data_IF_535490206258
#
_entry.id   IF_535490206258
#
_cell.length_a   1.000
_cell.length_b   1.000
_cell.length_c   1.000
_cell.angle_alpha   90.00
_cell.angle_beta   90.00
_cell.angle_gamma   90.00
#
_symmetry.space_group_name_H-M   'P 1'
#
loop_
_entity.id
_entity.type
_entity.pdbx_description
1 polymer ?
#
# COMPACT_ATOMS: atom_id res chain seq x y z
N UNK A 1 -48.41 2.50 1.36
CA UNK A 1 -47.86 2.25 1.98
C UNK A 1 -46.57 0.48 2.03
N UNK A 2 -47.25 -0.30 1.35
CA UNK A 2 -46.50 -1.45 1.08
C UNK A 2 -44.84 -1.10 0.46
N UNK A 3 -45.30 -0.55 -0.84
CA UNK A 3 -44.16 -0.33 -1.81
C UNK A 3 -42.50 0.56 -1.19
N UNK A 4 -43.28 1.31 0.29
CA UNK A 4 -41.73 1.87 1.24
C UNK A 4 -41.37 0.61 1.88
N UNK A 5 -41.92 -0.50 2.58
CA UNK A 5 -41.22 -1.65 3.27
C UNK A 5 -40.49 -2.37 2.60
N UNK A 6 -41.18 -2.55 0.92
CA UNK A 6 -40.37 -3.39 0.01
C UNK A 6 -39.35 -2.85 0.17
N UNK A 7 -38.73 -1.90 -0.66
CA UNK A 7 -37.94 -1.10 -0.44
C UNK A 7 -36.89 -0.80 0.45
N UNK A 8 -37.65 -0.52 1.39
CA UNK A 8 -36.40 -0.74 2.71
C UNK A 8 -36.12 -2.08 3.00
N UNK A 9 -36.82 -3.24 2.89
CA UNK A 9 -36.41 -4.64 3.11
C UNK A 9 -35.11 -4.98 1.97
N UNK A 10 -35.17 -4.20 0.60
CA UNK A 10 -34.60 -4.51 0.09
C UNK A 10 -32.72 -3.55 0.49
N UNK A 11 -32.91 -3.04 0.57
CA UNK A 11 -31.96 -1.98 1.25
C UNK A 11 -30.91 -2.93 2.36
N UNK A 12 -31.98 -3.29 3.39
CA UNK A 12 -31.41 -4.25 4.16
C UNK A 12 -30.44 -5.38 4.03
N UNK A 13 -31.03 -5.57 3.16
CA UNK A 13 -29.84 -7.60 2.20
C UNK A 13 -29.15 -7.43 1.38
N UNK A 14 -28.05 -6.27 1.07
CA UNK A 14 -27.30 -5.97 0.99
C UNK A 14 -25.58 -5.20 1.88
N UNK A 15 -26.23 -5.93 2.98
CA UNK A 15 -24.88 -5.64 3.48
C UNK A 15 -23.97 -7.05 3.48
N UNK A 16 -23.64 -7.57 1.81
CA UNK A 16 -22.48 -8.75 1.43
C UNK A 16 -21.08 -7.78 1.97
N UNK A 17 -20.67 -7.54 3.12
CA UNK A 17 -19.40 -7.14 3.94
C UNK A 17 -18.42 -8.32 2.66
N UNK A 18 -18.11 -8.43 1.59
CA UNK A 18 -17.13 -9.13 0.90
C UNK A 18 -16.02 -8.45 1.69
N UNK A 19 -15.31 -9.21 2.47
CA UNK A 19 -14.21 -8.95 3.12
C UNK A 19 -13.25 -8.73 2.15
N UNK A 20 -13.07 -8.00 1.22
CA UNK A 20 -12.03 -7.68 0.33
C UNK A 20 -10.54 -6.82 1.10
N UNK A 21 -10.07 -7.32 1.41
CA UNK A 21 -8.89 -6.97 2.35
C UNK A 21 -8.20 -5.69 1.71
N UNK A 22 -9.11 -4.76 2.44
CA UNK A 22 -8.57 -3.04 1.55
C UNK A 22 -7.19 -2.85 1.69
N UNK A 23 -6.15 -4.03 2.15
CA UNK A 23 -4.56 -3.55 2.49
C UNK A 23 -4.02 -4.15 0.94
N UNK A 24 -4.79 -5.22 0.15
CA UNK A 24 -3.81 -5.84 -0.72
C UNK A 24 -5.11 -5.84 -2.23
N UNK A 25 -4.78 -6.11 -2.99
CA UNK A 25 -5.50 -6.38 -4.52
C UNK A 25 -4.99 -7.44 -4.95
N UNK A 26 -5.87 -8.47 -6.03
CA UNK A 26 -5.45 -9.47 -6.40
C UNK A 26 -6.32 -9.50 -7.79
N UNK A 27 -6.39 -10.04 -8.79
CA UNK A 27 -6.80 -9.63 -9.90
C UNK A 27 -6.35 -10.21 -11.16
N UNK A 28 -6.93 -10.13 -12.17
CA UNK A 28 -6.88 -11.17 -13.46
C UNK A 28 -6.76 -10.43 -15.03
N UNK A 29 -6.57 -10.18 -15.74
CA UNK A 29 -6.67 -9.27 -16.47
C UNK A 29 -7.54 -10.24 -18.11
N UNK A 30 -7.91 -11.26 -17.40
CA UNK A 30 -8.72 -12.31 -18.17
C UNK A 30 -9.87 -12.47 -18.42
N UNK A 31 -10.54 -11.94 -16.91
CA UNK A 31 -11.86 -11.52 -16.95
C UNK A 31 -12.09 -10.29 -16.91
N UNK A 32 -11.49 -9.29 -17.72
CA UNK A 32 -12.09 -8.00 -17.80
C UNK A 32 -12.39 -7.35 -19.32
N UNK A 33 -13.14 -6.11 -19.78
CA UNK A 33 -12.40 -5.61 -20.57
C UNK A 33 -11.52 -5.15 -21.13
N UNK A 34 -11.39 -4.83 -22.30
CA UNK A 34 -9.76 -4.75 -22.55
C UNK A 34 -9.21 -3.34 -22.53
N UNK A 35 -10.28 -2.80 -22.21
CA UNK A 35 -10.14 -1.07 -23.07
C UNK A 35 -10.06 -0.15 -21.35
N UNK A 36 -10.09 -0.13 -20.39
CA UNK A 36 -9.99 0.64 -19.17
C UNK A 36 -8.86 0.78 -17.90
N UNK A 37 -9.12 1.85 -17.41
CA UNK A 37 -8.62 1.95 -16.27
C UNK A 37 -9.01 1.27 -15.24
N UNK A 38 -8.86 1.00 -14.67
CA UNK A 38 -9.77 0.27 -12.75
C UNK A 38 -9.05 1.09 -11.90
N UNK A 39 -9.91 1.62 -11.07
CA UNK A 39 -9.58 2.18 -10.05
C UNK A 39 -9.94 1.36 -8.74
N UNK A 40 -8.35 1.48 -8.03
CA UNK A 40 -7.94 0.47 -6.71
C UNK A 40 -7.35 1.21 -5.61
N UNK A 41 -8.30 1.23 -4.97
CA UNK A 41 -8.04 1.92 -3.12
C UNK A 41 -7.65 0.97 -2.21
N UNK A 42 -6.17 1.74 -1.77
CA UNK A 42 -6.08 0.43 -1.00
C UNK A 42 -5.73 1.07 0.37
N UNK A 43 -6.20 0.81 1.48
CA UNK A 43 -6.34 1.76 3.02
C UNK A 43 -5.66 1.81 3.92
N UNK A 44 -5.04 0.76 3.84
CA UNK A 44 -3.61 0.12 4.80
C UNK A 44 -2.29 0.94 4.37
N UNK A 45 -1.52 1.07 5.81
CA UNK A 45 -0.06 1.55 5.45
C UNK A 45 1.04 0.39 4.62
N UNK A 46 0.56 -0.66 4.87
CA UNK A 46 1.40 -1.72 4.33
C UNK A 46 0.15 -2.99 3.47
N UNK A 47 0.41 -3.54 2.35
CA UNK A 47 -0.07 -4.90 1.76
C UNK A 47 0.53 -4.90 0.48
N UNK A 48 -0.03 -5.50 -0.13
CA UNK A 48 0.15 -6.06 -1.98
C UNK A 48 -0.40 -6.10 -3.00
N UNK A 49 -0.20 -6.16 -3.95
CA UNK A 49 -0.98 -6.39 -5.29
C UNK A 49 -0.55 -7.18 -6.52
N UNK A 50 -1.61 -7.91 -6.51
CA UNK A 50 -0.89 -8.99 -7.70
C UNK A 50 -1.60 -8.96 -8.84
N UNK A 51 -1.35 -8.49 -10.03
CA UNK A 51 -2.05 -8.54 -11.31
C UNK A 51 -1.59 -9.62 -11.87
N UNK A 52 -2.46 -10.91 -12.18
CA UNK A 52 -2.39 -12.05 -13.21
C UNK A 52 -2.39 -11.51 -14.49
N UNK A 53 -1.80 -12.31 -15.33
CA UNK A 53 -2.52 -11.99 -16.95
C UNK A 53 -2.70 -10.57 -17.28
N UNK A 54 -1.61 -9.57 -16.88
CA UNK A 54 -2.41 -8.03 -17.12
C UNK A 54 -2.75 -7.75 -18.15
N UNK A 55 -3.77 -7.03 -18.51
CA UNK A 55 -4.65 -6.19 -19.42
C UNK A 55 -4.95 -5.16 -19.10
N UNK A 56 -5.13 -4.05 -20.12
CA UNK A 56 -5.62 -2.97 -19.63
C UNK A 56 -4.50 -1.61 -18.96
N UNK A 57 -5.02 -1.42 -17.80
CA UNK A 57 -4.33 -0.84 -16.48
C UNK A 57 -5.40 -0.54 -15.37
N UNK A 58 -4.48 -0.51 -14.60
CA UNK A 58 -4.59 0.06 -13.23
C UNK A 58 -4.40 1.37 -12.59
N UNK A 59 -5.15 2.16 -11.72
CA UNK A 59 -5.33 3.09 -11.18
C UNK A 59 -5.18 3.09 -9.51
N UNK A 60 -4.03 2.58 -8.82
CA UNK A 60 -4.28 2.17 -7.23
C UNK A 60 -3.56 3.10 -6.69
N UNK A 61 -4.82 3.90 -5.99
CA UNK A 61 -5.02 4.94 -4.98
C UNK A 61 -4.51 4.78 -3.54
N UNK A 62 -3.35 5.13 -2.86
CA UNK A 62 -3.12 4.79 -1.45
C UNK A 62 -3.83 5.65 -0.47
N UNK A 63 -5.11 5.36 0.24
CA UNK A 63 -5.30 6.29 1.06
C UNK A 63 -5.40 5.58 3.01
N UNK A 64 -4.28 5.17 3.00
CA UNK A 64 -3.28 5.12 4.41
C UNK A 64 -4.64 5.57 5.57
N UNK A 65 -5.57 4.80 6.41
CA UNK A 65 -6.40 5.92 7.30
C UNK A 65 -5.02 6.24 8.47
N UNK A 66 -5.94 7.90 8.93
CA UNK A 66 -5.10 8.36 9.70
C UNK A 66 -4.97 7.56 11.38
N UNK A 67 -3.62 7.27 11.33
CA UNK A 67 -4.06 6.53 12.91
C UNK A 67 -5.46 6.93 13.94
N UNK A 68 -6.01 6.62 13.84
CA UNK A 68 -6.94 6.67 15.38
C UNK A 68 -6.82 7.59 16.16
N UNK A 69 -7.93 8.86 16.55
CA UNK A 69 -7.98 9.22 18.23
C UNK A 69 -6.57 9.80 18.36
N UNK A 70 -5.03 10.35 17.98
CA UNK A 70 -4.61 11.28 18.25
C UNK A 70 -4.89 12.19 18.48
N UNK A 71 -6.04 13.09 19.39
CA UNK A 71 -6.01 14.74 19.55
C UNK A 71 -4.31 15.01 19.62
N UNK A 72 -4.16 15.88 18.86
CA UNK A 72 -2.44 15.96 18.37
C UNK A 72 -2.18 16.51 17.33
N UNK A 73 -2.25 17.43 16.54
CA UNK A 73 -2.20 17.57 15.30
C UNK A 73 -0.99 16.99 14.38
N UNK A 74 -1.42 16.01 13.74
CA UNK A 74 -0.67 15.35 12.45
C UNK A 74 -0.12 16.62 11.10
N UNK A 75 0.25 17.49 12.10
CA UNK A 75 1.03 18.61 10.73
C UNK A 75 2.63 18.56 10.95
N UNK A 76 2.92 18.51 9.74
CA UNK A 76 4.56 17.82 9.79
C UNK A 76 5.15 16.48 8.83
N UNK A 77 4.32 15.38 9.23
CA UNK A 77 5.21 14.18 8.99
C UNK A 77 5.44 14.01 7.87
N UNK A 78 6.55 14.30 7.13
CA UNK A 78 6.77 14.04 5.60
C UNK A 78 6.50 11.86 5.66
N UNK A 79 5.39 11.72 4.82
CA UNK A 79 5.28 10.06 4.72
C UNK A 79 6.07 9.97 3.06
N UNK A 80 6.60 8.89 3.62
CA UNK A 80 7.43 7.83 2.45
C UNK A 80 7.01 6.53 1.73
N UNK A 81 6.32 6.32 0.73
CA UNK A 81 6.22 5.23 0.33
C UNK A 81 7.44 4.18 -0.70
N UNK A 82 7.11 2.91 -0.12
CA UNK A 82 8.23 2.24 -0.59
C UNK A 82 7.50 1.20 -1.17
N UNK A 83 7.87 0.79 -2.68
CA UNK A 83 7.30 -0.40 -3.19
C UNK A 83 8.57 -0.89 -3.19
N UNK A 84 8.61 -2.40 -3.71
CA UNK A 84 9.14 -3.69 -3.71
C UNK A 84 8.97 -4.67 -4.52
N UNK A 85 8.71 -4.66 -5.81
CA UNK A 85 8.60 -5.57 -6.54
C UNK A 85 9.55 -7.27 -6.72
N UNK A 86 8.01 -8.05 -6.71
CA UNK A 86 8.45 -9.64 -6.48
C UNK A 86 9.79 -9.65 -7.89
N UNK A 87 9.89 -10.96 -7.61
CA UNK A 87 11.36 -10.98 -8.34
C UNK A 87 11.09 -12.03 -9.69
N UNK A 88 9.22 -12.30 -9.59
CA UNK A 88 8.75 -12.55 -10.93
C UNK A 88 7.75 -11.73 -11.82
N UNK A 89 8.07 -10.67 -11.59
CA UNK A 89 7.70 -9.14 -12.14
C UNK A 89 7.86 -9.46 -13.72
N UNK A 90 6.40 -9.16 -14.15
CA UNK A 90 6.25 -9.12 -15.73
C UNK A 90 4.75 -8.80 -16.75
N UNK A 91 4.71 -8.57 -17.43
CA UNK A 91 3.67 -8.15 -18.15
C UNK A 91 3.08 -6.68 -17.81
N UNK A 92 3.63 -6.02 -17.04
CA UNK A 92 3.50 -4.29 -16.82
C UNK A 92 4.55 -3.53 -16.37
N UNK A 93 4.47 -2.51 -16.22
CA UNK A 93 4.93 -1.40 -16.11
C UNK A 93 4.26 -0.66 -15.25
N UNK A 94 5.04 -0.24 -14.10
CA UNK A 94 4.67 0.57 -12.74
C UNK A 94 5.34 2.14 -13.02
N UNK A 95 3.96 2.81 -12.55
CA UNK A 95 4.28 4.33 -12.71
C UNK A 95 3.79 5.23 -11.36
N UNK A 96 5.09 6.05 -10.94
CA UNK A 96 4.63 7.44 -9.91
C UNK A 96 3.36 8.63 -10.53
N UNK A 97 2.05 8.41 -10.29
CA UNK A 97 1.65 9.38 -11.14
C UNK A 97 2.22 10.71 -9.96
N UNK A 98 2.57 11.97 -10.30
CA UNK A 98 2.51 13.32 -9.53
C UNK A 98 2.48 14.35 -10.37
N UNK A 99 1.64 15.45 -9.92
CA UNK A 99 1.09 16.70 -10.79
C UNK A 99 0.40 16.06 -12.12
N UNK A 100 0.10 15.44 -12.14
CA UNK A 100 -0.47 14.74 -13.85
C UNK A 100 0.54 13.72 -14.30
N UNK A 101 1.57 13.82 -14.25
CA UNK A 101 2.91 13.03 -14.72
C UNK A 101 2.76 11.87 -14.58
N UNK A 102 3.63 10.69 -15.32
CA UNK A 102 3.80 9.51 -14.77
C UNK A 102 5.42 9.52 -14.95
N UNK A 103 5.99 8.95 -14.20
CA UNK A 103 7.31 9.03 -13.69
C UNK A 103 7.49 7.10 -13.70
N UNK A 104 8.24 6.32 -14.20
CA UNK A 104 8.25 4.98 -14.32
C UNK A 104 9.15 4.46 -13.32
N UNK A 105 8.94 3.43 -12.48
CA UNK A 105 9.35 3.01 -10.90
C UNK A 105 10.08 1.96 -11.40
N UNK A 106 8.91 0.99 -12.15
CA UNK A 106 9.60 -0.46 -12.83
C UNK A 106 9.02 -0.87 -13.99
N UNK A 107 9.90 -1.10 -14.92
CA UNK A 107 10.07 -1.96 -16.48
C UNK A 107 9.12 -3.00 -16.25
N UNK A 108 8.62 -3.21 -17.28
CA UNK A 108 8.94 -4.65 -18.14
C UNK A 108 9.98 -5.44 -18.10
N UNK A 109 11.31 -5.09 -18.21
CA UNK A 109 12.29 -5.51 -18.96
C UNK A 109 12.70 -6.45 -17.67
N UNK A 110 13.42 -7.66 -17.78
CA UNK A 110 14.16 -8.54 -16.88
C UNK A 110 14.97 -8.07 -16.58
N UNK A 111 15.14 -7.53 -14.85
CA UNK A 111 16.45 -6.98 -14.19
C UNK A 111 16.31 -6.94 -12.92
N UNK A 112 17.22 -6.66 -12.00
CA UNK A 112 17.50 -6.73 -10.67
C UNK A 112 16.03 -5.52 -10.29
N UNK A 113 15.17 -7.07 -9.38
CA UNK A 113 14.49 -6.22 -8.12
C UNK A 113 14.45 -5.15 -7.07
N UNK A 114 14.70 -3.24 -7.77
CA UNK A 114 15.34 -2.77 -6.56
C UNK A 114 13.75 -2.36 -5.27
N UNK A 115 14.17 -2.09 -4.67
CA UNK A 115 12.88 -1.22 -3.51
C UNK A 115 12.95 0.33 -3.97
N UNK A 116 11.87 0.91 -4.47
CA UNK A 116 11.89 2.31 -4.79
C UNK A 116 10.93 3.03 -4.12
N UNK A 117 11.87 4.11 -3.16
CA UNK A 117 11.20 4.99 -2.22
C UNK A 117 10.72 6.25 -2.96
N UNK A 118 9.62 6.91 -2.13
CA UNK A 118 9.41 8.42 -2.55
C UNK A 118 8.65 8.97 -1.47
N UNK A 119 8.87 10.22 -1.40
CA UNK A 119 8.00 11.48 -0.49
C UNK A 119 6.69 11.80 -0.99
N UNK A 120 5.82 11.57 -0.13
CA UNK A 120 4.08 12.29 0.02
C UNK A 120 4.51 13.52 0.10
N UNK A 121 3.90 14.46 -0.39
CA UNK A 121 3.47 15.73 -0.28
C UNK A 121 1.95 15.54 0.74
N UNK A 122 2.40 16.91 1.96
CA UNK A 122 1.25 16.41 2.59
C UNK A 122 0.02 16.90 2.34
N UNK A 123 -0.93 16.34 2.49
CA UNK A 123 -2.95 16.63 1.67
C UNK A 123 -3.00 16.00 0.51
N UNK A 124 -1.62 15.12 -0.20
CA UNK A 124 -1.81 14.78 -1.12
C UNK A 124 -1.72 12.80 -1.43
N UNK A 125 -3.33 12.21 -2.07
CA UNK A 125 -2.62 11.00 -2.11
C UNK A 125 -1.99 10.30 -3.33
N UNK A 126 -0.81 10.00 -2.67
CA UNK A 126 -0.07 9.22 -4.14
C UNK A 126 -0.99 7.77 -5.07
N UNK A 127 -0.81 8.19 -6.21
CA UNK A 127 -1.33 7.02 -7.19
C UNK A 127 0.01 6.47 -7.74
N UNK A 128 -0.62 5.43 -8.06
CA UNK A 128 0.28 4.26 -9.13
C UNK A 128 -0.69 4.04 -9.91
N UNK A 129 0.63 4.02 -11.12
CA UNK A 129 -0.38 3.46 -12.34
C UNK A 129 0.37 2.31 -12.84
N UNK A 130 -0.25 1.17 -13.00
CA UNK A 130 0.31 -0.45 -13.77
C UNK A 130 -0.16 -0.31 -15.20
N UNK A 131 -0.03 -0.38 -15.52
CA UNK A 131 -0.12 -0.50 -17.19
C UNK A 131 0.46 -1.72 -17.68
N UNK A 132 -0.61 -2.72 -18.31
CA UNK A 132 -0.15 -4.06 -19.02
C UNK A 132 1.15 -3.28 -20.31
N UNK A 133 1.90 -4.39 -20.50
CA UNK A 133 2.56 -4.22 -21.86
C UNK A 133 1.62 -5.11 -22.52
N UNK A 134 1.27 -4.73 -23.80
CA UNK A 134 0.91 -5.61 -24.84
C UNK A 134 1.46 -6.47 -25.35
N UNK A 135 0.80 -8.04 -25.21
CA UNK A 135 0.99 -9.23 -25.82
C UNK A 135 0.29 -9.75 -26.51
N UNK A 136 0.46 -10.86 -27.21
CA UNK A 136 -0.23 -11.27 -28.27
C UNK A 136 -0.31 -12.97 -27.92
N UNK A 137 0.22 -13.34 -27.10
CA UNK A 137 -0.22 -14.76 -26.51
C UNK A 137 -1.13 -14.64 -24.99
N UNK A 138 -1.37 -15.88 -24.40
CA UNK A 138 -1.67 -16.08 -23.15
C UNK A 138 -0.77 -16.63 -22.29
N UNK A 139 0.40 -16.02 -22.57
CA UNK A 139 1.47 -16.42 -21.37
C UNK A 139 1.26 -16.35 -19.85
N UNK A 140 1.52 -16.97 -18.58
CA UNK A 140 0.89 -16.18 -17.34
C UNK A 140 2.38 -15.62 -17.13
N UNK A 141 1.75 -14.31 -16.95
CA UNK A 141 2.89 -13.15 -16.41
C UNK A 141 2.18 -12.56 -15.46
N UNK A 142 3.11 -12.00 -14.24
CA UNK A 142 2.31 -11.69 -13.23
C UNK A 142 2.95 -10.20 -12.79
N UNK A 143 2.40 -9.24 -12.73
CA UNK A 143 3.31 -8.11 -11.98
C UNK A 143 2.41 -8.05 -10.62
N UNK A 144 3.34 -8.63 -9.72
CA UNK A 144 3.11 -8.28 -8.32
C UNK A 144 4.28 -7.18 -7.61
N UNK A 145 4.12 -6.68 -6.47
CA UNK A 145 4.49 -5.71 -5.88
C UNK A 145 4.22 -5.89 -4.30
N UNK A 146 4.79 -5.62 -3.43
CA UNK A 146 4.64 -4.95 -2.20
C UNK A 146 4.92 -3.62 -2.08
N UNK A 147 3.97 -2.93 -1.03
CA UNK A 147 3.75 -1.28 -0.59
C UNK A 147 4.06 -1.10 0.72
N UNK A 148 4.17 -0.31 1.08
CA UNK A 148 4.57 0.45 2.64
C UNK A 148 5.37 1.77 2.80
N UNK A 149 4.08 1.88 3.88
CA UNK A 149 3.94 3.44 3.76
C UNK A 149 4.63 4.19 5.28
N UNK A 150 5.83 4.35 5.51
CA UNK A 150 7.01 5.05 6.22
C UNK A 150 6.46 6.32 6.73
N UNK A 151 6.12 7.08 7.68
CA UNK A 151 6.55 8.35 8.32
C UNK A 151 7.88 8.25 8.52
N UNK A 152 8.65 9.39 7.83
CA UNK A 152 9.42 10.51 8.34
C UNK A 152 9.43 10.51 9.82
N UNK A 153 9.81 9.36 10.84
CA UNK A 153 10.05 9.72 12.05
C UNK A 153 11.99 10.84 11.66
N UNK A 154 11.83 12.01 11.14
CA UNK A 154 13.02 12.62 11.57
C UNK A 154 14.00 12.23 12.62
N UNK A 155 14.87 10.92 12.59
CA UNK A 155 16.15 10.88 12.76
C UNK A 155 16.39 12.19 14.53
N UNK A 156 15.81 11.36 15.13
CA UNK A 156 16.08 11.46 16.57
C UNK A 156 17.72 10.91 17.01
N UNK A 157 18.17 10.42 16.41
CA UNK A 157 19.31 9.74 16.57
C UNK A 157 20.38 11.04 15.56
N UNK A 158 20.60 12.04 16.20
CA UNK A 158 21.35 13.20 16.53
C UNK A 158 21.94 12.80 17.71
N UNK A 159 23.18 12.07 17.83
CA UNK A 159 24.35 11.71 18.82
C UNK A 159 24.68 13.35 19.68
N UNK A 160 23.68 13.64 20.28
CA UNK A 160 24.17 14.33 21.92
C UNK A 160 23.03 14.93 22.93
N UNK A 161 22.98 14.13 24.15
CA UNK A 161 22.76 15.32 25.15
C UNK A 161 21.45 15.91 25.00
N UNK A 162 20.22 16.14 26.28
CA UNK A 162 20.76 15.93 27.74
C UNK A 162 18.86 15.25 27.76
N UNK A 163 19.49 14.05 29.50
CA UNK A 163 17.96 14.49 29.72
C UNK A 163 16.51 14.90 29.57
N UNK A 164 15.63 14.07 29.00
CA UNK A 164 14.09 14.40 29.13
C UNK A 164 13.36 13.27 29.36
N UNK A 165 13.01 12.68 30.90
CA UNK A 165 12.12 11.46 31.28
C UNK A 165 11.21 11.65 30.44
N UNK A 166 10.50 10.99 29.14
CA UNK A 166 9.18 10.60 28.74
C UNK A 166 8.67 8.90 28.58
N UNK A 167 8.26 8.89 29.79
CA UNK A 167 7.84 7.55 30.00
C UNK A 167 7.03 7.58 29.13
N UNK A 168 6.12 6.20 28.33
CA UNK A 168 4.99 5.78 27.77
C UNK A 168 3.99 6.36 26.46
N UNK A 169 4.80 5.11 25.48
CA UNK A 169 3.88 5.04 24.44
C UNK A 169 4.14 5.06 22.87
N UNK A 170 5.57 5.07 22.75
CA UNK A 170 6.44 4.91 21.36
C UNK A 170 7.43 3.84 21.78
N UNK A 171 6.74 2.60 20.92
CA UNK A 171 7.47 1.51 20.40
C UNK A 171 9.20 1.86 20.37
N UNK A 172 10.23 1.99 20.48
CA UNK A 172 11.39 1.92 20.82
C UNK A 172 12.16 0.44 20.04
N UNK A 173 13.38 0.43 19.64
CA UNK A 173 14.02 -0.83 19.61
C UNK A 173 13.83 -1.06 20.48
N UNK A 174 14.65 -2.51 21.11
CA UNK A 174 15.26 -3.00 22.53
C UNK A 174 16.61 -2.77 22.49
N UNK A 175 17.06 -2.74 23.95
CA UNK A 175 18.22 -2.48 24.08
C UNK A 175 18.92 -4.15 24.01
N UNK A 176 19.65 -4.36 24.22
CA UNK A 176 21.05 -5.82 24.51
C UNK A 176 20.03 -6.15 25.66
N UNK A 177 20.27 -5.87 26.42
CA UNK A 177 19.28 -5.98 27.69
C UNK A 177 18.37 -6.65 27.83
N UNK A 178 17.42 -5.35 27.18
CA UNK A 178 15.56 -6.10 27.01
C UNK A 178 15.80 -7.51 26.35
N UNK A 179 16.55 -7.33 25.30
CA UNK A 179 16.60 -8.48 24.00
C UNK A 179 17.38 -10.12 24.90
N UNK A 180 18.24 -9.88 25.62
CA UNK A 180 18.81 -11.29 26.39
C UNK A 180 17.99 -11.21 27.83
N UNK A 181 17.00 -10.33 27.75
CA UNK A 181 16.17 -10.82 29.26
C UNK A 181 14.62 -11.55 28.51
N UNK A 182 14.09 -11.28 27.29
CA UNK A 182 13.15 -11.83 26.87
C UNK A 182 13.76 -13.08 26.17
N UNK A 183 15.23 -13.37 25.67
CA UNK A 183 15.38 -14.55 25.50
C UNK A 183 15.44 -15.90 26.65
N UNK A 184 16.20 -14.98 27.81
CA UNK A 184 15.96 -15.92 28.89
C UNK A 184 14.70 -16.34 29.62
N UNK A 185 13.71 -14.89 29.89
CA UNK A 185 12.73 -15.67 30.01
C UNK A 185 11.26 -16.14 28.59
N UNK A 186 11.73 -16.47 28.14
CA UNK A 186 10.62 -16.85 26.93
C UNK A 186 10.64 -18.51 27.49
N UNK A 187 9.79 -19.15 27.88
CA UNK A 187 9.88 -20.49 28.42
C UNK A 187 9.16 -21.13 26.70
N UNK A 188 10.17 -21.35 25.58
CA UNK A 188 9.86 -22.02 24.45
C UNK A 188 11.05 -23.46 24.69
#
# INVERSE_FOLDING_TARGET
MEIVHLILVLITMTGAAFSADECSWRGSGLSRPEQGVEQVFLRCAEGSVEFLYPTGALRLTLLPQPPGNRVGGASGMTTSVCIKPEPQWGGAQLYLERGGVLELLVSDTPGPSYIHCFSITPGESPALFLQATPHSDISRRIAAFRYELRGDRTSQFSVNSVDADVEEGACRPCNDTEMLMAVCTSDF
#
